data_IF_509293430988
#
_entry.id   IF_509293430988
#
_cell.length_a   1.000
_cell.length_b   1.000
_cell.length_c   1.000
_cell.angle_alpha   90.00
_cell.angle_beta   90.00
_cell.angle_gamma   90.00
#
_symmetry.space_group_name_H-M   'P 1'
#
loop_
_entity.id
_entity.type
_entity.pdbx_description
1 polymer ?
#
# COMPACT_ATOMS: atom_id res chain seq x y z
N UNK A 1 16.89 -8.73 2.14
CA UNK A 1 16.28 -8.29 3.07
C UNK A 1 15.30 -8.93 3.54
N UNK A 2 15.20 -8.94 5.77
CA UNK A 2 14.10 -9.57 5.62
C UNK A 2 13.94 -8.52 6.53
N UNK A 3 12.27 -8.71 6.17
CA UNK A 3 11.01 -7.35 6.90
C UNK A 3 10.77 -8.03 8.45
N UNK A 4 11.42 -6.50 8.67
CA UNK A 4 10.95 -6.32 10.26
C UNK A 4 9.41 -6.56 10.55
N UNK A 5 8.79 -5.78 9.53
CA UNK A 5 7.23 -5.39 10.29
C UNK A 5 6.80 -6.08 9.04
N UNK A 6 5.78 -6.95 8.79
CA UNK A 6 4.75 -7.29 7.93
C UNK A 6 3.26 -7.26 8.23
N UNK A 7 2.76 -6.86 7.69
CA UNK A 7 1.35 -6.22 8.48
C UNK A 7 -0.30 -6.32 7.08
N UNK A 8 -1.06 -7.00 7.63
CA UNK A 8 -2.24 -7.42 6.74
C UNK A 8 -3.06 -6.25 8.08
N UNK A 9 -3.60 -5.51 7.59
CA UNK A 9 -4.92 -4.98 8.53
C UNK A 9 -6.15 -4.45 7.71
N UNK A 10 -7.33 -4.21 8.32
CA UNK A 10 -8.69 -3.96 7.21
C UNK A 10 -9.08 -2.32 8.62
N UNK A 11 -8.05 -2.20 9.41
CA UNK A 11 -8.49 -1.20 9.52
C UNK A 11 -7.63 0.53 9.39
N UNK A 12 -9.00 1.52 8.81
CA UNK A 12 -8.21 2.50 7.95
C UNK A 12 -7.40 3.72 9.18
N UNK A 13 -7.65 3.36 10.18
CA UNK A 13 -6.91 4.35 11.12
C UNK A 13 -6.16 4.24 11.48
N UNK A 14 -5.17 2.96 11.56
CA UNK A 14 -4.30 1.86 11.72
C UNK A 14 -3.39 2.24 10.50
N UNK A 15 -4.31 2.29 9.30
CA UNK A 15 -3.04 2.32 7.89
C UNK A 15 -3.24 4.08 7.87
N UNK A 16 -3.92 4.84 8.27
CA UNK A 16 -3.27 6.40 8.16
C UNK A 16 -1.83 6.42 9.48
N UNK A 17 -1.80 5.79 10.43
CA UNK A 17 -1.10 5.69 11.29
C UNK A 17 0.19 5.16 10.84
N UNK A 18 -0.01 4.33 10.04
CA UNK A 18 1.62 3.51 9.46
C UNK A 18 1.66 4.03 8.42
N UNK A 19 1.53 5.07 7.62
CA UNK A 19 1.70 5.82 6.70
C UNK A 19 3.02 6.92 7.68
N UNK A 20 3.96 7.02 7.15
CA UNK A 20 4.85 7.96 7.81
C UNK A 20 5.90 8.30 6.79
N UNK A 21 6.31 9.80 6.84
CA UNK A 21 7.00 10.67 6.11
C UNK A 21 8.18 9.49 5.07
N UNK A 22 8.71 8.89 5.73
CA UNK A 22 9.84 8.30 5.18
C UNK A 22 9.49 6.56 4.25
N UNK A 23 8.63 6.67 4.12
CA UNK A 23 7.69 5.88 3.52
C UNK A 23 7.07 6.24 2.54
N UNK A 24 6.67 4.65 1.66
CA UNK A 24 5.44 5.34 0.48
C UNK A 24 5.01 4.36 0.19
N UNK A 25 3.47 4.82 0.10
CA UNK A 25 1.99 4.05 -0.49
C UNK A 25 1.92 3.71 -1.89
N UNK A 26 1.61 2.11 -1.86
CA UNK A 26 1.72 2.22 -3.45
C UNK A 26 -0.10 2.30 -3.77
N UNK A 27 -0.32 1.95 -4.85
CA UNK A 27 -1.84 2.09 -4.99
C UNK A 27 -2.13 0.94 -6.25
N UNK A 28 -2.96 -0.13 -6.61
CA UNK A 28 -3.67 0.10 -7.52
C UNK A 28 -5.19 0.46 -7.55
N UNK A 29 -5.43 0.76 -9.19
CA UNK A 29 -6.79 0.97 -9.15
C UNK A 29 -7.68 0.09 -10.53
N UNK A 30 -8.18 -0.36 -10.46
CA UNK A 30 -9.88 -1.14 -11.71
C UNK A 30 -9.25 0.01 -12.70
N UNK A 31 -10.23 0.12 -13.84
CA UNK A 31 -10.79 0.72 -14.90
C UNK A 31 -11.75 1.86 -14.64
N UNK A 32 -12.09 1.38 -13.34
CA UNK A 32 -13.30 2.65 -13.29
C UNK A 32 -12.52 3.93 -11.87
N UNK A 33 -11.13 3.32 -11.58
CA UNK A 33 -10.59 3.44 -10.60
C UNK A 33 -10.86 3.91 -9.04
N UNK A 34 -11.58 2.66 -8.77
CA UNK A 34 -12.05 2.49 -7.48
C UNK A 34 -10.72 1.81 -7.38
N UNK A 35 -10.04 2.02 -6.24
CA UNK A 35 -8.80 1.41 -5.56
C UNK A 35 -9.23 -0.49 -5.09
N UNK A 36 -8.11 -1.10 -5.63
CA UNK A 36 -7.93 -2.50 -5.38
C UNK A 36 -7.13 -2.81 -4.70
N UNK A 37 -5.94 -1.99 -4.04
CA UNK A 37 -4.45 -2.50 -3.07
C UNK A 37 -4.30 -1.11 -2.93
N UNK A 38 -3.19 -1.32 -1.42
CA UNK A 38 -2.96 -0.29 -1.32
C UNK A 38 -2.27 -0.92 -0.16
N UNK A 39 -0.47 -0.35 -0.36
CA UNK A 39 0.57 -1.63 0.03
C UNK A 39 1.28 0.33 0.39
N UNK A 40 1.31 0.63 2.00
CA UNK A 40 2.63 1.44 2.48
C UNK A 40 4.07 0.52 2.64
N UNK A 41 5.10 1.20 2.15
CA UNK A 41 6.50 0.06 2.39
C UNK A 41 7.19 1.26 2.85
N UNK A 42 8.18 1.13 3.93
CA UNK A 42 9.15 1.93 4.63
C UNK A 42 10.57 1.20 4.77
N UNK A 43 11.09 0.86 4.22
CA UNK A 43 12.77 0.50 4.52
C UNK A 43 12.42 -1.18 4.78
N UNK A 44 12.19 -1.72 6.03
CA UNK A 44 11.68 -3.13 6.52
C UNK A 44 10.96 -3.49 6.85
N UNK A 45 9.20 -2.08 6.61
CA UNK A 45 8.14 -2.23 6.96
C UNK A 45 6.84 -2.77 5.89
N UNK A 46 6.26 -3.24 5.75
CA UNK A 46 4.86 -3.81 5.13
C UNK A 46 3.85 -3.55 5.54
N UNK A 47 2.68 -3.00 5.31
CA UNK A 47 1.68 -2.71 5.44
C UNK A 47 -0.07 -2.96 4.32
N UNK A 48 -0.03 -3.98 4.32
CA UNK A 48 -1.02 -4.15 3.06
C UNK A 48 -2.70 -3.83 3.94
N UNK A 49 -3.24 -3.31 3.04
CA UNK A 49 -4.93 -2.68 3.64
C UNK A 49 -5.46 -3.87 2.76
N UNK A 50 -6.19 -4.87 3.68
CA UNK A 50 -7.11 -5.27 2.84
C UNK A 50 -8.42 -5.23 3.54
N UNK A 51 -8.42 -4.14 4.28
CA UNK A 51 -10.14 -3.29 4.12
C UNK A 51 -10.78 -2.84 3.43
N UNK A 52 -12.07 -2.18 3.45
CA UNK A 52 -13.00 -1.77 2.42
C UNK A 52 -12.18 -0.22 1.89
N UNK A 53 -11.90 -0.06 1.17
CA UNK A 53 -11.31 1.62 0.77
C UNK A 53 -12.61 2.49 0.76
N UNK A 54 -12.68 3.32 1.96
CA UNK A 54 -14.48 4.35 1.93
C UNK A 54 -13.55 5.33 0.92
N UNK A 55 -14.69 6.28 0.48
CA UNK A 55 -14.19 7.67 -0.33
C UNK A 55 -13.15 8.09 0.80
N UNK A 56 -13.44 8.64 1.76
CA UNK A 56 -11.88 9.92 2.53
C UNK A 56 -10.49 8.55 2.49
N UNK A 57 -10.75 7.24 2.92
CA UNK A 57 -9.20 6.59 2.31
C UNK A 57 -9.05 6.75 0.72
N UNK A 58 -9.55 6.94 -0.27
CA UNK A 58 -9.46 7.41 -1.85
C UNK A 58 -8.75 8.19 -1.68
N UNK A 59 -9.71 9.20 -1.07
CA UNK A 59 -9.03 10.61 -1.45
C UNK A 59 -7.29 11.09 -0.33
N UNK A 60 -7.26 10.15 0.64
CA UNK A 60 -6.04 10.48 0.99
C UNK A 60 -5.26 9.44 0.43
N UNK A 61 -5.36 8.28 0.01
CA UNK A 61 -4.56 7.33 -0.64
C UNK A 61 -3.60 7.74 -1.97
N UNK A 62 -4.97 8.64 -2.97
CA UNK A 62 -4.86 8.98 -3.87
C UNK A 62 -3.61 10.63 -3.89
N UNK A 63 -3.53 11.11 -2.20
CA UNK A 63 -3.14 12.40 -2.55
C UNK A 63 -1.53 11.87 -2.06
N UNK A 64 -1.46 10.88 -1.43
CA UNK A 64 -0.55 10.90 -0.51
C UNK A 64 0.77 9.52 -1.14
N UNK A 65 -0.03 8.49 -2.14
CA UNK A 65 0.58 7.42 -2.77
C UNK A 65 0.89 7.62 -4.02
N UNK A 66 1.35 6.61 -4.84
CA UNK A 66 1.55 6.33 -6.72
C UNK A 66 0.85 5.27 -6.70
N UNK A 67 -0.37 5.87 -7.50
CA UNK A 67 -0.34 4.85 -8.55
C UNK A 67 0.11 3.88 -9.50
N UNK A 68 0.16 2.47 -9.27
CA UNK A 68 0.80 1.52 -9.84
C UNK A 68 0.07 0.59 -10.94
N UNK A 69 0.75 -0.34 -11.48
CA UNK A 69 0.23 -1.05 -12.35
C UNK A 69 -0.39 -2.12 -11.48
N UNK A 70 1.02 -3.02 -10.97
CA UNK A 70 0.51 -4.42 -10.14
C UNK A 70 1.43 -4.08 -8.31
N UNK A 71 1.48 -4.67 -7.73
CA UNK A 71 1.96 -5.04 -6.70
C UNK A 71 1.94 -6.36 -6.01
N UNK A 72 3.40 -6.79 -5.96
CA UNK A 72 3.22 -7.78 -5.12
C UNK A 72 4.35 -7.95 -4.19
N UNK A 73 3.70 -8.36 -2.98
CA UNK A 73 4.27 -8.99 -1.59
C UNK A 73 4.98 -10.12 -1.64
N UNK A 74 6.06 -10.08 -1.74
CA UNK A 74 7.18 -11.73 -1.12
C UNK A 74 7.93 -11.63 0.43
N UNK A 75 6.82 -12.21 1.07
CA UNK A 75 7.21 -12.25 2.64
C UNK A 75 8.15 -13.49 2.70
N UNK A 76 8.22 -14.16 1.93
CA UNK A 76 9.47 -15.39 1.87
C UNK A 76 10.77 -14.72 1.68
N UNK A 77 10.72 -13.89 0.38
CA UNK A 77 12.07 -13.74 -0.29
C UNK A 77 12.34 -12.18 0.44
N UNK A 78 11.34 -11.60 0.93
CA UNK A 78 11.54 -10.63 1.40
C UNK A 78 11.40 -9.09 0.45
N UNK A 79 10.59 -8.82 -0.34
CA UNK A 79 10.57 -8.10 -1.11
C UNK A 79 9.23 -7.48 -1.46
N UNK A 80 8.82 -6.26 -1.96
CA UNK A 80 7.78 -5.44 -2.72
C UNK A 80 8.29 -5.67 -4.16
N UNK A 81 7.17 -5.93 -5.09
CA UNK A 81 7.56 -5.88 -6.16
C UNK A 81 6.51 -4.62 -6.98
N UNK A 82 7.30 -3.72 -8.10
CA UNK A 82 5.92 -2.51 -7.99
C UNK A 82 6.66 -2.60 -9.55
N UNK A 83 5.14 -1.94 -9.98
CA UNK A 83 5.40 -2.54 -11.64
C UNK A 83 4.65 -0.83 -11.97
N UNK A 84 5.36 0.11 -12.84
CA UNK A 84 4.52 0.89 -13.23
C UNK A 84 4.85 0.98 -15.03
N UNK A 85 4.02 0.93 -15.85
CA UNK A 85 4.21 1.34 -17.45
C UNK A 85 3.34 2.91 -17.59
N UNK A 86 4.42 3.38 -18.32
CA UNK A 86 3.90 4.66 -18.56
C UNK A 86 3.09 5.08 -19.86
#
# INVERSE_FOLDING_TARGET
>A
MKFQLLAKITDAELLRKSMHELGTVFYQADGEGNITKVVYFSGSRVVEFIGKVDESLAKCVKALGHKVDSIEVDEFQGFVRIVQQG
#
